data_IF_457028836200
#
_entry.id   IF_457028836200
#
_cell.length_a   1.000
_cell.length_b   1.000
_cell.length_c   1.000
_cell.angle_alpha   90.00
_cell.angle_beta   90.00
_cell.angle_gamma   90.00
#
_symmetry.space_group_name_H-M   'P 1'
#
loop_
_entity.id
_entity.type
_entity.pdbx_description
1 polymer ?
#
# COMPACT_ATOMS: atom_id res chain seq x y z
N UNK A 1 37.33 -11.97 -35.76
CA UNK A 1 37.75 -11.39 -34.98
C UNK A 1 36.57 -12.05 -33.54
N UNK A 2 37.34 -11.82 -32.60
CA UNK A 2 36.60 -12.48 -31.55
C UNK A 2 35.56 -11.58 -30.79
N UNK A 3 34.30 -11.93 -30.45
CA UNK A 3 33.08 -11.39 -30.06
C UNK A 3 33.88 -10.87 -28.57
N UNK A 4 34.05 -10.06 -27.59
CA UNK A 4 33.98 -10.04 -26.32
C UNK A 4 32.75 -10.40 -25.89
N UNK A 5 32.75 -11.42 -25.12
CA UNK A 5 31.78 -12.00 -24.09
C UNK A 5 31.49 -10.44 -23.36
N UNK A 6 30.45 -10.17 -23.06
CA UNK A 6 29.96 -8.65 -22.44
C UNK A 6 29.94 -9.38 -21.24
N UNK A 7 30.68 -8.79 -20.37
CA UNK A 7 30.76 -9.41 -19.01
C UNK A 7 29.26 -9.95 -17.93
N UNK A 8 29.32 -10.88 -17.20
CA UNK A 8 27.65 -10.79 -17.02
C UNK A 8 27.30 -9.84 -15.82
N UNK A 9 26.96 -8.62 -15.63
CA UNK A 9 27.04 -7.74 -14.80
C UNK A 9 25.69 -8.65 -13.90
N UNK A 10 25.98 -9.05 -12.34
CA UNK A 10 24.89 -9.08 -11.05
C UNK A 10 24.34 -8.02 -10.92
N UNK A 11 23.56 -7.96 -10.95
CA UNK A 11 22.55 -6.58 -10.09
C UNK A 11 22.10 -6.98 -8.91
N UNK A 12 21.88 -6.64 -7.55
CA UNK A 12 21.45 -7.21 -6.80
C UNK A 12 20.43 -6.30 -5.81
N UNK A 13 19.02 -6.24 -5.44
CA UNK A 13 18.10 -5.24 -5.37
C UNK A 13 18.14 -4.51 -3.36
N UNK A 14 17.47 -3.70 -3.25
CA UNK A 14 17.59 -3.23 -2.07
C UNK A 14 17.24 -4.49 -1.15
N UNK A 15 17.54 -4.25 -0.28
CA UNK A 15 17.19 -5.01 1.04
C UNK A 15 17.29 -4.38 2.78
N UNK A 16 16.15 -5.04 3.14
CA UNK A 16 15.76 -4.85 4.46
C UNK A 16 17.32 -5.32 5.38
N UNK A 17 17.71 -4.16 5.74
CA UNK A 17 18.88 -5.25 6.92
C UNK A 17 18.96 -4.98 8.58
N UNK A 18 17.94 -3.89 8.58
CA UNK A 18 16.92 -4.43 10.09
C UNK A 18 16.34 -3.27 10.23
N UNK A 19 15.26 -3.66 11.44
CA UNK A 19 14.29 -2.60 11.40
C UNK A 19 14.22 -2.58 13.23
N UNK A 20 13.80 -1.82 13.47
CA UNK A 20 13.78 -1.30 15.25
C UNK A 20 12.88 -0.61 15.52
N UNK A 21 12.28 -0.80 16.86
CA UNK A 21 11.34 0.30 17.38
C UNK A 21 11.86 0.41 18.74
N UNK A 22 11.99 1.71 19.22
CA UNK A 22 12.69 2.20 20.61
C UNK A 22 11.93 3.56 20.98
N UNK A 23 12.08 3.63 22.16
CA UNK A 23 11.80 4.53 23.07
C UNK A 23 12.54 5.44 23.59
N UNK A 24 13.40 6.40 24.28
CA UNK A 24 14.18 7.25 24.46
C UNK A 24 14.05 7.45 26.16
N UNK A 25 12.52 7.14 26.45
CA UNK A 25 12.20 7.79 27.86
C UNK A 25 12.31 6.72 28.37
N UNK A 26 12.33 4.99 28.03
CA UNK A 26 12.55 3.66 29.08
C UNK A 26 14.51 3.99 28.96
N UNK A 27 14.50 3.45 30.18
CA UNK A 27 15.61 2.77 30.74
C UNK A 27 16.28 4.28 30.81
N UNK A 28 16.19 5.26 31.78
CA UNK A 28 17.00 7.01 31.91
C UNK A 28 17.78 6.33 32.32
N UNK A 29 18.74 5.21 33.08
CA UNK A 29 19.84 4.93 33.93
C UNK A 29 21.04 4.49 32.94
N UNK A 30 21.84 4.87 33.29
CA UNK A 30 23.55 4.25 32.82
C UNK A 30 23.26 2.89 32.82
N UNK A 31 23.62 2.00 31.98
CA UNK A 31 23.30 0.63 32.42
C UNK A 31 21.68 0.04 31.88
N UNK A 32 21.19 0.79 31.46
CA UNK A 32 19.51 0.40 31.58
C UNK A 32 19.38 0.84 30.00
N UNK A 33 20.59 0.92 28.81
CA UNK A 33 19.90 1.71 27.30
C UNK A 33 19.26 0.14 26.34
N UNK A 34 19.29 -0.79 27.31
CA UNK A 34 18.51 -2.08 26.37
C UNK A 34 16.98 -2.11 26.47
N UNK A 35 16.65 -1.46 27.59
CA UNK A 35 15.47 -1.43 27.94
C UNK A 35 14.29 -0.54 27.32
N UNK A 36 15.38 0.78 26.44
CA UNK A 36 15.01 1.71 25.20
C UNK A 36 14.26 0.42 24.30
N UNK A 37 14.82 -0.25 23.61
CA UNK A 37 14.54 -1.15 22.08
C UNK A 37 13.13 -2.18 22.86
N UNK A 38 12.38 -2.05 21.88
CA UNK A 38 10.73 -2.40 22.24
C UNK A 38 10.84 -3.64 21.02
N UNK A 39 11.33 -3.58 19.44
CA UNK A 39 11.40 -4.82 18.81
C UNK A 39 12.87 -4.12 17.61
N UNK A 40 12.96 -5.17 17.58
CA UNK A 40 14.51 -5.53 16.76
C UNK A 40 14.36 -6.56 15.85
N UNK A 41 14.72 -5.90 14.33
CA UNK A 41 14.81 -7.33 13.25
C UNK A 41 15.93 -6.70 12.55
N UNK A 42 16.66 -8.17 12.28
CA UNK A 42 16.71 -9.41 12.60
C UNK A 42 16.81 -9.30 14.48
N UNK A 43 16.53 -10.58 15.01
CA UNK A 43 16.16 -10.77 16.08
C UNK A 43 17.93 -11.67 16.84
N UNK A 44 18.41 -12.09 15.91
CA UNK A 44 20.01 -12.65 16.04
C UNK A 44 20.91 -11.49 16.63
N UNK A 45 20.85 -10.49 15.88
CA UNK A 45 21.82 -9.52 16.21
C UNK A 45 22.30 -9.35 17.85
N UNK A 46 23.63 -9.05 18.33
CA UNK A 46 23.95 -9.62 19.43
C UNK A 46 23.43 -8.21 20.38
N UNK A 47 23.10 -8.04 21.35
CA UNK A 47 22.70 -6.87 22.16
C UNK A 47 23.76 -6.31 22.20
N UNK A 48 24.80 -6.06 22.36
CA UNK A 48 25.64 -4.48 22.05
C UNK A 48 25.52 -4.05 20.96
N UNK A 49 25.54 -4.68 20.09
CA UNK A 49 24.99 -3.99 18.60
C UNK A 49 23.88 -3.26 18.46
N UNK A 50 22.71 -4.18 19.26
CA UNK A 50 21.35 -3.54 18.77
C UNK A 50 21.20 -2.04 20.26
N UNK A 51 22.21 -1.70 21.04
CA UNK A 51 22.14 -0.88 21.64
C UNK A 51 22.93 0.25 21.21
N UNK A 52 23.87 -0.39 20.64
CA UNK A 52 24.86 0.75 19.44
C UNK A 52 23.94 1.03 18.70
N UNK A 53 23.38 0.60 17.83
CA UNK A 53 22.55 1.07 16.38
C UNK A 53 21.59 2.20 17.13
N UNK A 54 20.41 1.90 17.83
CA UNK A 54 19.88 2.65 18.76
C UNK A 54 20.08 3.96 19.20
N UNK A 55 21.17 3.89 20.12
CA UNK A 55 22.39 5.09 20.79
C UNK A 55 22.62 5.83 19.53
N UNK A 56 23.04 5.54 18.42
CA UNK A 56 23.68 6.09 17.22
C UNK A 56 22.10 6.86 16.23
N UNK A 57 20.81 6.47 16.60
CA UNK A 57 19.88 6.68 16.00
C UNK A 57 19.39 8.30 17.03
N UNK A 58 19.33 7.85 18.04
CA UNK A 58 18.96 8.87 19.37
C UNK A 58 19.92 10.05 19.27
N UNK A 59 21.18 9.78 18.93
CA UNK A 59 22.26 10.73 19.08
C UNK A 59 21.94 11.90 17.61
N UNK A 60 21.68 11.05 16.72
CA UNK A 60 21.28 12.02 14.98
C UNK A 60 20.48 12.53 15.08
N UNK A 61 19.53 12.37 15.59
CA UNK A 61 17.77 12.79 16.05
C UNK A 61 18.12 13.86 16.31
N UNK A 62 18.89 13.71 17.91
CA UNK A 62 19.11 14.77 18.90
C UNK A 62 19.74 15.80 18.71
N UNK A 63 20.99 15.78 17.96
CA UNK A 63 21.84 16.40 17.15
C UNK A 63 21.06 17.48 16.27
N UNK A 64 20.55 16.81 15.34
CA UNK A 64 19.68 17.44 14.34
C UNK A 64 18.66 18.39 14.45
N UNK A 65 18.24 18.34 15.69
CA UNK A 65 16.73 18.42 16.69
C UNK A 65 17.56 20.34 16.75
N UNK A 66 19.27 20.51 17.18
CA UNK A 66 19.60 21.48 17.15
C UNK A 66 19.76 22.53 16.14
N UNK A 67 19.70 22.01 15.01
CA UNK A 67 19.73 22.67 13.73
C UNK A 67 18.31 23.28 13.21
N UNK A 68 17.60 22.23 13.50
CA UNK A 68 15.98 21.60 12.80
C UNK A 68 14.66 21.49 14.09
N UNK A 69 14.28 22.50 15.30
CA UNK A 69 13.47 21.99 16.35
C UNK A 69 12.72 20.77 16.10
N UNK A 70 11.67 21.23 15.08
CA UNK A 70 10.26 21.11 15.15
C UNK A 70 10.75 19.69 13.79
N UNK A 71 11.62 19.22 13.21
CA UNK A 71 12.13 18.37 11.95
C UNK A 71 13.10 17.88 12.08
N UNK A 72 13.34 16.98 12.73
CA UNK A 72 14.82 16.00 13.33
C UNK A 72 14.94 15.49 11.71
N UNK A 73 16.20 14.89 11.88
CA UNK A 73 16.47 14.08 10.75
C UNK A 73 15.23 13.00 10.08
N UNK A 74 15.32 12.67 9.13
CA UNK A 74 14.26 11.94 8.15
C UNK A 74 15.12 10.88 7.79
N UNK A 75 16.18 10.50 7.20
CA UNK A 75 17.20 9.86 6.70
C UNK A 75 18.36 9.78 6.91
N UNK A 76 19.61 9.11 6.79
CA UNK A 76 20.85 8.65 7.02
C UNK A 76 21.50 8.84 5.74
N UNK A 77 21.95 8.88 4.97
CA UNK A 77 22.89 7.98 3.61
C UNK A 77 24.24 7.81 4.25
N UNK A 78 24.45 6.47 3.84
CA UNK A 78 25.75 5.98 4.10
C UNK A 78 26.20 5.44 2.38
N UNK A 79 27.46 4.88 2.38
CA UNK A 79 27.71 4.37 1.13
C UNK A 79 27.00 2.77 0.91
N UNK A 80 26.40 1.93 2.04
CA UNK A 80 26.18 0.77 1.66
C UNK A 80 24.65 0.29 1.81
N UNK A 81 24.32 1.53 2.68
CA UNK A 81 23.03 1.32 3.03
C UNK A 81 22.23 3.43 3.89
N UNK A 82 21.06 3.02 3.59
CA UNK A 82 20.35 4.12 3.89
C UNK A 82 19.38 3.64 5.20
N UNK A 83 19.20 4.79 6.34
CA UNK A 83 18.27 4.58 7.43
C UNK A 83 17.16 5.31 7.08
N UNK A 84 16.22 5.24 7.75
CA UNK A 84 15.07 5.98 7.61
C UNK A 84 14.75 6.43 9.24
N UNK A 85 14.02 7.43 9.37
CA UNK A 85 12.94 7.18 10.45
C UNK A 85 11.95 8.34 11.02
N UNK A 86 10.76 7.86 11.72
CA UNK A 86 9.73 7.97 11.97
C UNK A 86 9.21 8.07 13.25
N UNK A 87 8.39 9.29 13.97
CA UNK A 87 8.17 9.35 15.02
C UNK A 87 6.72 9.10 15.13
N UNK A 88 5.91 7.73 15.00
CA UNK A 88 4.85 7.32 14.12
C UNK A 88 3.80 8.07 15.64
N UNK A 89 4.38 7.93 16.91
CA UNK A 89 3.78 8.14 18.36
C UNK A 89 4.59 9.21 19.27
N UNK A 90 4.32 10.12 19.95
CA UNK A 90 5.01 10.72 21.03
C UNK A 90 6.52 9.98 21.76
N UNK A 91 7.56 10.35 21.26
CA UNK A 91 8.39 9.68 22.23
C UNK A 91 8.74 7.99 21.38
N UNK A 92 8.02 7.38 20.50
CA UNK A 92 8.00 6.20 19.59
C UNK A 92 8.90 6.40 18.51
N UNK A 93 9.72 5.87 18.61
CA UNK A 93 10.90 5.88 16.82
C UNK A 93 10.90 4.14 15.94
N UNK A 94 10.05 4.63 14.90
CA UNK A 94 10.56 3.35 14.07
C UNK A 94 11.69 3.76 13.36
N UNK A 95 12.48 2.86 12.93
CA UNK A 95 13.97 2.41 11.88
C UNK A 95 13.81 1.82 11.08
N UNK A 96 14.22 1.94 9.48
CA UNK A 96 14.25 1.16 8.65
C UNK A 96 15.70 1.27 8.27
N UNK A 97 16.59 0.00 8.31
CA UNK A 97 17.89 0.67 7.56
C UNK A 97 17.91 -0.64 6.29
N UNK A 98 17.73 0.23 5.02
CA UNK A 98 17.82 -0.33 3.60
C UNK A 98 19.05 -0.32 3.03
N UNK A 99 19.72 -1.74 2.84
CA UNK A 99 20.96 -2.06 1.82
C UNK A 99 20.75 -1.05 0.62
N UNK A 100 21.52 -0.31 -0.13
CA UNK A 100 21.53 0.43 -1.74
C UNK A 100 21.88 -0.70 -2.20
N UNK A 101 21.10 -0.74 -3.22
CA UNK A 101 21.22 -1.43 -4.31
C UNK A 101 22.55 -1.42 -5.38
N UNK A 102 23.38 -3.16 -5.46
CA UNK A 102 23.99 -3.27 -6.17
C UNK A 102 24.98 -3.54 -7.30
N UNK A 103 25.74 -3.22 -7.89
CA UNK A 103 26.35 -4.14 -9.22
C UNK A 103 27.46 -4.75 -8.85
N UNK A 104 27.53 -5.76 -8.96
CA UNK A 104 28.74 -6.84 -9.03
C UNK A 104 29.00 -6.77 -10.52
N UNK A 105 30.67 -6.29 -10.97
CA UNK A 105 31.45 -6.36 -11.75
C UNK A 105 32.62 -6.90 -11.96
N UNK A 106 32.83 -7.42 -12.87
CA UNK A 106 34.58 -8.44 -12.94
C UNK A 106 35.17 -7.12 -13.44
N UNK A 107 36.23 -7.23 -12.41
CA UNK A 107 36.98 -6.40 -13.20
C UNK A 107 37.87 -7.11 -14.12
N UNK A 108 38.87 -6.34 -15.00
CA UNK A 108 39.68 -7.04 -16.11
C UNK A 108 40.89 -7.91 -15.71
N UNK A 109 41.01 -7.50 -14.21
CA UNK A 109 41.71 -9.12 -13.63
C UNK A 109 40.94 -10.05 -12.75
N UNK A 110 39.78 -10.22 -13.01
CA UNK A 110 39.04 -11.03 -12.91
C UNK A 110 38.49 -11.08 -10.96
N UNK A 111 38.44 -10.40 -10.65
CA UNK A 111 38.12 -10.03 -9.08
C UNK A 111 36.46 -9.33 -8.87
N UNK A 112 35.65 -9.25 -8.16
CA UNK A 112 34.56 -8.67 -8.57
C UNK A 112 34.63 -7.62 -7.91
N UNK A 113 33.94 -6.61 -8.30
CA UNK A 113 34.05 -5.18 -7.67
C UNK A 113 32.76 -4.75 -7.47
N UNK A 114 32.38 -4.59 -6.53
CA UNK A 114 30.53 -4.26 -6.25
C UNK A 114 30.63 -2.84 -6.07
N UNK A 115 29.79 -1.86 -6.39
CA UNK A 115 29.63 -1.17 -6.88
C UNK A 115 27.78 -0.58 -6.14
N UNK A 116 28.23 0.63 -5.38
CA UNK A 116 26.39 0.54 -4.92
C UNK A 116 25.77 1.89 -5.30
N UNK A 117 24.21 1.89 -5.50
CA UNK A 117 23.83 2.80 -6.48
C UNK A 117 22.87 3.54 -5.75
N UNK A 118 23.82 4.53 -4.68
CA UNK A 118 23.34 5.73 -3.59
C UNK A 118 22.32 6.27 -4.00
N UNK A 119 21.94 6.78 -5.48
CA UNK A 119 21.16 7.81 -5.91
C UNK A 119 19.51 6.82 -6.12
N UNK A 120 19.72 5.22 -6.20
CA UNK A 120 18.39 4.81 -6.65
C UNK A 120 17.47 4.80 -5.36
N UNK A 121 17.46 4.53 -4.42
CA UNK A 121 16.64 5.09 -2.91
C UNK A 121 16.51 5.99 -3.28
N UNK A 122 14.69 6.43 -3.22
CA UNK A 122 13.69 7.34 -3.42
C UNK A 122 13.34 7.75 -1.63
N UNK A 123 14.01 9.06 -0.59
CA UNK A 123 13.79 9.10 0.53
C UNK A 123 12.49 9.02 1.11
N UNK A 124 11.04 9.78 0.16
CA UNK A 124 10.26 9.94 0.58
C UNK A 124 9.44 8.87 0.29
N UNK A 125 9.58 7.97 -0.75
CA UNK A 125 9.21 6.46 -0.90
C UNK A 125 9.07 5.61 0.56
N UNK A 126 10.56 5.61 0.69
CA UNK A 126 11.40 4.73 1.66
C UNK A 126 10.48 5.11 3.14
N UNK A 127 10.30 6.32 3.41
CA UNK A 127 9.75 7.06 4.25
C UNK A 127 8.28 6.69 4.60
N UNK A 128 7.75 6.83 3.77
CA UNK A 128 6.26 6.83 3.08
C UNK A 128 5.92 5.26 3.39
N UNK A 129 7.22 4.31 3.22
CA UNK A 129 6.84 2.60 3.27
C UNK A 129 7.00 2.75 5.02
N UNK A 130 7.95 3.10 5.68
CA UNK A 130 7.97 3.01 6.77
C UNK A 130 7.27 3.78 8.06
N UNK A 131 6.11 5.28 6.98
CA UNK A 131 4.87 5.07 7.93
C UNK A 131 3.77 3.84 7.82
N UNK A 132 3.63 3.58 6.89
CA UNK A 132 2.71 2.68 6.20
C UNK A 132 2.55 1.19 7.26
N UNK A 133 4.31 0.94 7.33
CA UNK A 133 4.25 -0.19 8.34
C UNK A 133 3.81 -0.06 9.44
N UNK A 134 3.67 1.48 10.20
CA UNK A 134 2.89 2.11 11.56
C UNK A 134 1.54 1.74 11.29
N UNK A 135 1.31 2.14 10.10
CA UNK A 135 -0.08 2.43 9.90
C UNK A 135 -1.24 1.22 9.67
N UNK A 136 -0.27 -0.19 8.95
CA UNK A 136 -0.70 -1.79 9.14
C UNK A 136 -0.53 -2.04 10.66
N UNK A 137 0.11 -1.77 11.55
CA UNK A 137 0.13 -2.02 12.66
C UNK A 137 -1.14 -1.42 13.61
N UNK A 138 -1.11 -0.18 13.28
CA UNK A 138 -2.09 0.41 13.75
C UNK A 138 -3.67 -0.01 13.71
N UNK A 139 -3.98 -0.64 12.44
CA UNK A 139 -5.21 -1.64 12.07
C UNK A 139 -5.31 -2.81 12.40
N UNK A 140 -4.38 -3.55 12.67
CA UNK A 140 -4.88 -4.44 13.64
C UNK A 140 -4.65 -5.09 15.09
N UNK A 141 -3.43 -3.86 15.95
CA UNK A 141 -3.13 -3.70 17.41
C UNK A 141 -3.52 -2.68 18.09
N UNK A 142 -4.00 -1.47 17.73
CA UNK A 142 -3.97 0.02 17.94
C UNK A 142 -2.80 0.87 18.04
N UNK A 143 -3.10 1.79 18.86
CA UNK A 143 -1.49 2.76 18.73
C UNK A 143 -0.44 2.06 19.85
N UNK A 144 0.78 2.27 19.77
CA UNK A 144 1.50 1.69 20.63
C UNK A 144 1.20 2.18 22.64
N UNK A 145 0.74 3.91 22.49
CA UNK A 145 -0.10 4.49 23.38
C UNK A 145 -0.57 2.91 24.05
N UNK A 146 -1.67 2.58 23.78
CA UNK A 146 -3.09 2.04 23.75
C UNK A 146 -2.18 0.74 24.41
N UNK A 147 -1.58 0.15 23.56
CA UNK A 147 -0.75 -0.89 24.49
C UNK A 147 -0.31 -1.14 25.29
N UNK A 148 0.29 0.00 25.85
CA UNK A 148 0.46 0.47 27.15
C UNK A 148 -0.07 0.94 27.96
N UNK A 149 -0.90 1.35 27.59
CA UNK A 149 -2.41 1.35 29.05
C UNK A 149 -3.07 0.37 29.24
N UNK A 150 -2.74 -0.71 27.97
CA UNK A 150 -3.72 -2.30 28.16
C UNK A 150 -2.96 -3.28 29.34
N UNK A 151 -1.67 -2.81 29.37
CA UNK A 151 -0.66 -4.00 30.31
C UNK A 151 0.88 -3.81 30.02
N UNK A 152 1.04 -1.96 29.54
CA UNK A 152 2.64 -1.61 29.89
C UNK A 152 3.45 -2.51 28.25
N UNK A 153 5.07 -1.94 28.94
CA UNK A 153 6.05 -2.56 27.96
C UNK A 153 5.61 -4.11 27.56
N UNK A 154 5.61 -5.01 28.62
CA UNK A 154 5.45 -6.04 28.07
C UNK A 154 4.38 -6.65 26.98
N UNK A 155 3.15 -5.92 27.46
CA UNK A 155 1.89 -6.50 26.20
C UNK A 155 3.05 -5.38 24.75
N UNK A 156 3.29 -4.57 25.01
CA UNK A 156 3.80 -3.62 23.46
C UNK A 156 4.56 -4.61 22.83
N UNK A 157 5.61 -5.07 23.60
CA UNK A 157 6.72 -5.93 22.76
C UNK A 157 5.91 -6.94 22.52
N UNK A 158 5.03 -7.69 23.20
CA UNK A 158 4.36 -9.21 22.64
C UNK A 158 3.97 -8.85 21.12
N UNK A 159 3.14 -7.78 21.11
CA UNK A 159 2.23 -7.40 19.66
C UNK A 159 3.48 -7.01 18.80
N UNK A 160 4.44 -6.11 19.37
CA UNK A 160 4.97 -5.62 18.12
C UNK A 160 5.82 -7.30 17.68
N UNK A 161 6.42 -7.78 18.63
CA UNK A 161 6.80 -9.13 17.73
C UNK A 161 6.53 -10.04 16.63
N UNK A 162 4.47 -10.04 17.73
CA UNK A 162 3.70 -11.45 16.65
C UNK A 162 3.53 -10.44 15.93
N UNK A 163 3.19 -9.11 15.42
CA UNK A 163 2.77 -8.41 14.48
C UNK A 163 4.22 -8.62 13.02
N UNK A 164 5.16 -7.26 13.70
CA UNK A 164 6.35 -7.47 13.08
C UNK A 164 6.77 -8.36 12.44
N UNK A 165 7.15 -9.74 13.34
CA UNK A 165 7.95 -10.92 12.89
C UNK A 165 7.21 -11.23 11.31
N UNK A 166 6.23 -11.55 11.39
CA UNK A 166 5.05 -11.68 10.09
C UNK A 166 5.42 -10.96 9.09
N UNK A 167 4.86 -9.25 9.08
CA UNK A 167 4.82 -8.21 8.56
C UNK A 167 5.48 -7.77 7.68
N UNK A 168 7.23 -8.43 8.39
CA UNK A 168 8.72 -7.68 7.77
C UNK A 168 8.95 -8.51 6.15
N UNK A 169 8.76 -9.73 6.67
CA UNK A 169 8.67 -10.89 5.46
C UNK A 169 7.82 -10.63 4.18
N UNK A 170 6.88 -9.54 4.49
CA UNK A 170 5.30 -9.06 3.21
C UNK A 170 6.55 -8.01 2.22
N UNK A 171 7.00 -7.30 3.20
CA UNK A 171 7.80 -6.04 2.49
C UNK A 171 8.77 -6.38 1.36
N UNK A 172 8.10 -5.78 -0.04
CA UNK A 172 8.94 -6.21 -1.01
C UNK A 172 9.46 -5.08 -1.15
N UNK A 173 10.66 -4.27 -0.90
CA UNK A 173 11.57 -3.02 -0.91
C UNK A 173 11.90 -3.02 -2.79
N UNK A 174 11.96 -3.98 -3.37
CA UNK A 174 12.58 -3.54 -4.54
C UNK A 174 11.13 -3.11 -5.08
N UNK A 175 10.06 -3.34 -5.10
CA UNK A 175 8.95 -2.77 -5.68
C UNK A 175 7.94 -1.24 -5.23
N UNK A 176 9.17 -1.17 -4.19
CA UNK A 176 8.32 0.28 -3.88
C UNK A 176 8.66 1.63 -4.25
N UNK A 177 7.52 2.26 -4.93
CA UNK A 177 7.53 3.79 -5.71
C UNK A 177 6.99 4.23 -5.61
N UNK A 178 6.47 5.88 -6.61
CA UNK A 178 5.90 6.84 -6.05
C UNK A 178 4.69 6.85 -5.62
N UNK A 179 3.88 5.41 -5.50
CA UNK A 179 2.46 5.42 -5.57
C UNK A 179 2.30 4.61 -3.95
N UNK A 180 3.58 4.39 -3.52
CA UNK A 180 3.72 4.38 -2.08
C UNK A 180 3.59 5.58 -1.55
N UNK A 181 3.82 6.60 -2.22
CA UNK A 181 3.90 8.26 -1.50
C UNK A 181 2.25 8.36 -1.43
N UNK A 182 1.51 8.30 -2.10
CA UNK A 182 0.67 9.03 -2.65
C UNK A 182 -0.48 7.63 -1.65
N UNK A 183 -0.30 6.58 -1.76
CA UNK A 183 -1.28 5.06 -1.12
C UNK A 183 -2.63 5.35 -1.45
N UNK A 184 -3.06 5.52 -2.29
CA UNK A 184 -4.21 5.86 -2.77
C UNK A 184 -5.05 5.34 -2.60
N UNK A 185 -5.95 4.94 -3.03
CA UNK A 185 -7.55 4.10 -3.38
C UNK A 185 -7.87 4.42 -5.31
N UNK A 186 -7.61 3.54 -6.12
CA UNK A 186 -8.84 3.67 -7.14
C UNK A 186 -10.23 3.02 -6.92
N UNK A 187 -10.75 4.01 -7.43
CA UNK A 187 -12.49 3.94 -7.07
C UNK A 187 -12.88 3.49 -8.78
N UNK A 188 -13.59 2.26 -8.33
CA UNK A 188 -14.30 2.20 -9.98
C UNK A 188 -15.37 2.50 -10.38
N UNK A 189 -15.47 3.06 -11.75
CA UNK A 189 -16.39 4.07 -12.70
C UNK A 189 -17.53 3.42 -12.64
N UNK A 190 -18.39 4.20 -11.92
CA UNK A 190 -20.37 3.89 -12.14
C UNK A 190 -21.50 4.96 -13.08
N UNK A 191 -22.03 4.40 -13.83
CA UNK A 191 -23.29 5.23 -14.26
C UNK A 191 -24.01 5.24 -12.94
N UNK A 192 -25.32 6.54 -12.69
CA UNK A 192 -25.73 6.55 -11.93
C UNK A 192 -26.47 6.07 -11.42
N UNK A 193 -27.40 4.89 -12.42
CA UNK A 193 -28.50 3.94 -12.05
C UNK A 193 -27.89 2.50 -11.06
N UNK A 194 -26.66 2.37 -11.52
CA UNK A 194 -25.69 1.14 -10.60
C UNK A 194 -25.54 1.27 -9.34
N UNK A 195 -24.52 2.85 -9.24
CA UNK A 195 -24.16 3.20 -8.27
C UNK A 195 -25.53 3.00 -6.80
N UNK A 196 -27.06 3.50 -7.39
CA UNK A 196 -27.82 3.85 -6.77
C UNK A 196 -28.55 2.66 -6.31
N UNK A 197 -28.55 1.75 -7.29
CA UNK A 197 -28.65 0.28 -7.28
C UNK A 197 -27.64 -0.62 -5.72
N UNK A 198 -26.28 -0.31 -5.92
CA UNK A 198 -25.43 -0.38 -4.87
C UNK A 198 -25.62 -0.16 -3.24
N UNK A 199 -25.97 1.72 -3.80
CA UNK A 199 -26.42 2.02 -2.43
C UNK A 199 -27.64 1.52 -1.50
N UNK A 200 -28.77 1.49 -2.40
CA UNK A 200 -30.15 0.71 -1.84
C UNK A 200 -29.89 -0.94 -1.58
N UNK A 201 -28.67 -1.46 -1.97
CA UNK A 201 -28.12 -2.99 -1.54
C UNK A 201 -27.76 -2.64 -0.01
N UNK A 202 -26.71 -2.07 0.30
CA UNK A 202 -26.17 -1.46 1.62
C UNK A 202 -26.78 -0.91 2.41
N UNK A 203 -27.70 -0.12 2.07
CA UNK A 203 -28.87 0.68 3.20
C UNK A 203 -29.55 -0.97 3.26
N UNK A 204 -30.57 -1.44 2.61
CA UNK A 204 -31.18 -2.80 3.11
C UNK A 204 -30.37 -3.68 3.79
N UNK A 205 -28.84 -4.29 3.67
CA UNK A 205 -28.19 -4.89 4.14
C UNK A 205 -27.76 -4.56 5.41
N UNK A 206 -28.04 -2.73 5.97
CA UNK A 206 -26.90 -1.99 7.30
C UNK A 206 -28.89 -2.87 8.42
N UNK A 207 -29.73 -2.22 7.42
CA UNK A 207 -31.17 -2.44 8.11
C UNK A 207 -31.61 -4.06 8.22
N UNK A 208 -31.26 -4.78 7.29
CA UNK A 208 -30.87 -5.97 8.16
C UNK A 208 -30.06 -7.14 8.94
N UNK A 209 -29.33 -6.17 8.71
CA UNK A 209 -27.83 -6.79 9.60
C UNK A 209 -27.32 -5.78 10.81
N UNK A 210 -28.81 -5.26 11.91
CA UNK A 210 -28.30 -4.52 12.61
C UNK A 210 -27.40 -3.98 13.49
N UNK A 211 -26.40 -5.06 13.20
CA UNK A 211 -25.21 -5.21 14.06
C UNK A 211 -23.84 -4.88 13.27
N UNK A 212 -24.40 -4.63 12.30
CA UNK A 212 -23.49 -3.83 11.01
C UNK A 212 -23.21 -2.38 11.17
N UNK A 213 -21.95 -1.92 11.62
CA UNK A 213 -21.77 -0.35 12.00
C UNK A 213 -21.42 -0.06 10.52
N UNK A 214 -20.37 -0.53 9.78
CA UNK A 214 -19.96 0.28 8.82
C UNK A 214 -20.04 -1.36 7.70
N UNK A 215 -20.19 -0.31 6.33
CA UNK A 215 -20.07 -0.93 5.09
C UNK A 215 -18.99 -1.04 3.54
N UNK A 216 -17.89 -1.81 3.33
CA UNK A 216 -17.05 -1.03 2.07
C UNK A 216 -17.76 -2.17 1.24
N UNK A 217 -17.81 -1.75 -0.29
CA UNK A 217 -18.04 -2.23 -1.33
C UNK A 217 -16.98 -2.04 -2.21
N UNK A 218 -16.52 -3.13 -3.20
CA UNK A 218 -15.59 -2.87 -4.03
C UNK A 218 -16.19 -3.93 -5.22
N UNK A 219 -15.68 -3.52 -6.19
CA UNK A 219 -15.61 -4.53 -7.48
C UNK A 219 -13.79 -4.52 -8.36
N UNK A 220 -13.73 -5.41 -8.78
CA UNK A 220 -12.64 -5.75 -9.20
C UNK A 220 -11.46 -5.24 -8.46
N UNK A 221 -11.38 -5.28 -7.39
CA UNK A 221 -10.43 -4.64 -6.15
C UNK A 221 -10.06 -2.93 -6.28
N UNK A 222 -11.28 -2.26 -6.75
CA UNK A 222 -11.69 -0.72 -6.75
C UNK A 222 -12.93 -0.49 -6.09
N UNK A 223 -13.05 0.90 -5.05
CA UNK A 223 -13.81 0.81 -4.21
C UNK A 223 -14.60 1.53 -5.22
N UNK A 224 -15.98 1.34 -4.69
CA UNK A 224 -17.21 2.03 -5.31
C UNK A 224 -17.89 2.56 -4.02
N UNK A 225 -18.13 2.46 -2.60
CA UNK A 225 -18.75 3.22 -1.53
C UNK A 225 -17.87 2.53 -0.43
N UNK A 226 -17.73 3.28 0.91
CA UNK A 226 -17.51 3.33 1.80
C UNK A 226 -18.11 4.07 3.15
N UNK A 227 -18.72 3.40 4.28
CA UNK A 227 -18.69 4.18 5.57
C UNK A 227 -18.12 4.53 6.54
N UNK A 228 -16.41 3.71 6.42
CA UNK A 228 -15.58 4.90 6.85
C UNK A 228 -15.13 5.75 6.49
N UNK A 229 -14.25 6.46 7.10
CA UNK A 229 -13.62 7.93 6.84
C UNK A 229 -12.90 7.48 6.04
N UNK A 230 -12.26 8.41 5.18
CA UNK A 230 -11.20 8.13 4.51
C UNK A 230 -9.60 7.61 4.62
N UNK A 231 -9.22 8.29 6.01
CA UNK A 231 -7.76 7.99 6.34
C UNK A 231 -7.89 6.11 7.00
N UNK A 232 -8.80 6.19 7.60
CA UNK A 232 -9.49 4.50 7.58
C UNK A 232 -9.34 3.60 6.78
N UNK A 233 -10.00 4.18 5.62
CA UNK A 233 -10.44 2.92 4.51
C UNK A 233 -9.20 3.10 3.73
N UNK A 234 -8.17 4.33 3.90
CA UNK A 234 -7.14 3.84 3.20
C UNK A 234 -6.79 3.40 3.78
N UNK A 235 -6.10 2.85 4.46
CA UNK A 235 -5.36 1.37 5.46
C UNK A 235 -5.87 0.40 5.31
N UNK A 236 -7.63 0.14 5.53
CA UNK A 236 -8.11 -0.81 5.15
C UNK A 236 -8.12 -1.21 3.45
N UNK A 237 -7.91 -0.73 2.71
CA UNK A 237 -7.95 -0.85 1.37
C UNK A 237 -6.70 -1.18 0.94
N UNK A 238 -5.37 -1.25 1.42
CA UNK A 238 -4.17 -1.19 1.33
C UNK A 238 -3.97 -3.13 1.76
N UNK A 239 -4.72 -2.85 2.88
CA UNK A 239 -4.40 -4.50 3.43
C UNK A 239 -4.84 -5.14 2.60
N UNK A 240 -6.74 -4.53 2.32
CA UNK A 240 -7.78 -5.14 1.14
C UNK A 240 -6.57 -6.23 -0.05
N UNK A 241 -6.35 -4.86 -0.75
CA UNK A 241 -5.74 -5.03 -2.17
C UNK A 241 -4.54 -5.73 -2.21
N UNK A 242 -3.12 -5.53 -1.42
CA UNK A 242 -2.11 -6.22 -1.10
C UNK A 242 -1.71 -7.61 0.07
N UNK A 243 -3.07 -7.67 1.10
CA UNK A 243 -2.48 -9.17 1.52
C UNK A 243 -4.32 -9.55 1.52
N UNK A 244 -5.14 -9.04 1.68
CA UNK A 244 -6.15 -10.17 2.13
C UNK A 244 -6.55 -10.70 0.82
N UNK A 245 -7.08 -10.21 -0.67
CA UNK A 245 -7.76 -10.60 -2.15
C UNK A 245 -6.64 -11.47 -2.58
N UNK A 246 -5.21 -11.05 -2.80
CA UNK A 246 -3.89 -12.07 -3.43
C UNK A 246 -4.18 -13.38 -2.90
N UNK A 247 -4.22 -13.50 -2.07
CA UNK A 247 -4.10 -14.64 -1.16
C UNK A 247 -5.29 -16.02 -1.38
N UNK A 248 -6.41 -15.10 -2.00
CA UNK A 248 -7.57 -15.90 -2.40
C UNK A 248 -7.35 -15.77 -3.83
N UNK A 249 -7.09 -15.20 -4.88
CA UNK A 249 -6.69 -15.38 -6.41
C UNK A 249 -5.95 -16.50 -6.58
N UNK A 250 -4.36 -16.40 -6.05
CA UNK A 250 -3.15 -17.28 -6.46
C UNK A 250 -3.70 -18.77 -6.56
N UNK A 251 -4.57 -19.54 -4.99
CA UNK A 251 -5.16 -20.92 -5.31
C UNK A 251 -6.33 -20.55 -6.56
N UNK A 252 -6.73 -19.75 -6.80
CA UNK A 252 -7.97 -20.06 -8.27
C UNK A 252 -7.31 -20.14 -9.80
N UNK A 253 -5.66 -19.68 -9.75
CA UNK A 253 -5.07 -19.70 -10.90
C UNK A 253 -4.37 -20.70 -11.09
N UNK A 254 -4.25 -21.73 -10.38
CA UNK A 254 -3.26 -22.75 -10.26
C UNK A 254 -4.63 -23.89 -10.30
N UNK A 255 -4.21 -24.14 -11.82
CA UNK A 255 -5.52 -25.62 -12.04
C UNK A 255 -5.67 -26.65 -10.84
N UNK A 256 -6.48 -27.18 -11.11
CA UNK A 256 -6.92 -28.48 -10.56
C UNK A 256 -5.84 -29.25 -9.79
N UNK A 257 -4.77 -29.44 -9.64
CA UNK A 257 -3.97 -30.60 -8.98
C UNK A 257 -3.79 -29.72 -7.95
N UNK A 258 -3.91 -28.16 -6.79
CA UNK A 258 -3.15 -27.75 -6.02
C UNK A 258 -3.92 -28.28 -4.77
N UNK A 259 -2.97 -29.13 -3.28
CA UNK A 259 -3.94 -29.85 -3.07
C UNK A 259 -4.09 -28.32 -1.22
N UNK A 260 -4.39 -27.38 -1.71
CA UNK A 260 -5.33 -26.34 -1.24
C UNK A 260 -6.43 -26.16 -1.13
N UNK A 261 -7.00 -26.73 -2.16
CA UNK A 261 -8.52 -26.76 -2.71
C UNK A 261 -9.57 -28.06 -1.84
N UNK A 262 -9.80 -27.62 -0.60
CA UNK A 262 -10.82 -28.25 -0.09
C UNK A 262 -11.69 -27.61 -1.62
N UNK A 263 -12.56 -29.53 -1.09
CA UNK A 263 -13.84 -29.15 -2.55
C UNK A 263 -14.62 -27.80 -2.16
N UNK A 264 -14.70 -26.93 -2.71
CA UNK A 264 -15.15 -26.30 -2.71
C UNK A 264 -17.33 -26.02 -2.58
N UNK A 265 -17.61 -26.03 -1.45
CA UNK A 265 -19.16 -26.33 -0.80
C UNK A 265 -19.69 -25.07 -1.87
N UNK A 266 -19.72 -25.18 -3.04
CA UNK A 266 -20.68 -24.25 -4.09
C UNK A 266 -21.99 -24.23 -3.33
N UNK A 267 -22.39 -23.35 -2.88
CA UNK A 267 -23.93 -22.95 -2.73
C UNK A 267 -24.64 -23.34 -3.94
N UNK A 268 -25.27 -24.20 -4.55
CA UNK A 268 -25.81 -24.28 -5.44
C UNK A 268 -26.41 -22.98 -5.97
N UNK A 269 -26.96 -21.70 -5.36
CA UNK A 269 -27.93 -20.80 -5.76
C UNK A 269 -27.19 -20.05 -5.85
N UNK A 270 -25.58 -19.52 -5.09
CA UNK A 270 -24.96 -18.05 -5.85
C UNK A 270 -23.47 -18.40 -5.46
N UNK A 271 -22.72 -17.45 -6.20
CA UNK A 271 -21.54 -17.37 -5.82
C UNK A 271 -20.42 -17.14 -4.77
N UNK A 272 -21.49 -16.50 -4.08
CA UNK A 272 -21.15 -15.97 -2.67
C UNK A 272 -20.31 -16.89 -1.53
N UNK A 273 -19.54 -16.38 -0.91
CA UNK A 273 -18.23 -16.75 -0.04
C UNK A 273 -17.26 -15.42 0.54
N UNK A 274 -17.74 -16.23 2.32
CA UNK A 274 -16.78 -15.34 2.85
C UNK A 274 -15.17 -15.86 2.55
N UNK A 275 -14.09 -14.32 2.60
CA UNK A 275 -12.40 -14.69 2.65
C UNK A 275 -12.57 -14.53 3.97
N UNK A 276 -12.91 -14.01 4.93
CA UNK A 276 -13.00 -13.91 6.46
C UNK A 276 -14.03 -14.36 7.33
N UNK A 277 -13.77 -15.59 8.23
CA UNK A 277 -14.76 -16.44 8.80
C UNK A 277 -14.99 -17.56 8.45
N UNK A 278 -15.81 -18.20 8.71
CA UNK A 278 -15.78 -20.17 8.58
C UNK A 278 -15.93 -19.96 6.93
N UNK A 279 -14.97 -20.97 6.77
CA UNK A 279 -14.91 -21.53 5.23
C UNK A 279 -16.18 -22.46 4.74
N UNK A 280 -16.37 -23.13 5.39
CA UNK A 280 -18.14 -23.93 5.57
C UNK A 280 -18.64 -24.18 6.24
N UNK A 281 -20.05 -23.37 5.80
CA UNK A 281 -21.47 -22.76 7.17
C UNK A 281 -22.00 -24.57 7.10
N UNK A 282 -22.39 -25.15 6.47
CA UNK A 282 -22.94 -26.58 6.89
C UNK A 282 -22.18 -27.43 7.60
N UNK A 283 -20.87 -26.89 8.09
CA UNK A 283 -19.81 -27.67 9.30
C UNK A 283 -20.70 -27.04 10.52
N UNK A 284 -20.88 -27.37 11.19
CA UNK A 284 -21.26 -27.37 12.72
C UNK A 284 -20.04 -26.96 13.75
N UNK A 285 -18.71 -27.34 13.64
CA UNK A 285 -17.78 -26.84 14.12
C UNK A 285 -16.78 -25.75 13.87
N UNK A 286 -17.76 -25.31 12.69
CA UNK A 286 -16.91 -24.37 11.95
C UNK A 286 -16.36 -23.14 13.04
N UNK A 287 -15.10 -22.49 12.70
CA UNK A 287 -14.93 -21.78 13.58
C UNK A 287 -15.31 -20.22 13.09
N UNK A 288 -15.78 -19.36 13.55
CA UNK A 288 -16.24 -18.23 13.16
C UNK A 288 -14.80 -17.22 13.92
N UNK A 289 -14.02 -17.01 13.18
CA UNK A 289 -12.89 -16.36 12.94
C UNK A 289 -12.83 -15.17 12.36
N UNK A 290 -12.88 -13.61 13.25
CA UNK A 290 -12.61 -12.42 12.07
C UNK A 290 -11.66 -12.05 12.55
N UNK A 291 -10.98 -11.02 11.58
CA UNK A 291 -10.06 -9.88 12.13
C UNK A 291 -10.60 -9.09 12.63
N UNK A 292 -9.72 -9.07 13.79
CA UNK A 292 -9.99 -7.46 14.72
C UNK A 292 -9.30 -6.18 14.05
N UNK A 293 -9.99 -5.22 13.93
CA UNK A 293 -9.29 -3.87 13.43
C UNK A 293 -9.33 -3.05 14.11
N UNK A 294 -8.89 -1.70 14.09
CA UNK A 294 -8.99 -0.82 14.93
C UNK A 294 -9.14 0.69 13.67
N UNK A 295 -10.23 1.58 14.18
CA UNK A 295 -10.73 2.92 13.27
C UNK A 295 -10.66 3.23 14.21
N UNK A 296 -11.10 4.26 13.96
CA UNK A 296 -11.47 6.52 14.68
C UNK A 296 -10.43 6.65 15.32
N UNK A 297 -8.79 5.84 15.61
CA UNK A 297 -7.99 5.78 16.91
C UNK A 297 -7.45 7.17 17.49
N UNK A 298 -8.13 8.20 16.98
CA UNK A 298 -7.94 9.74 16.91
C UNK A 298 -9.20 10.32 17.89
N UNK A 299 -10.49 9.58 17.46
CA UNK A 299 -11.98 10.33 18.21
C UNK A 299 -12.55 8.99 18.83
N UNK A 300 -12.80 8.20 18.59
CA UNK A 300 -13.85 7.43 19.02
C UNK A 300 -13.25 6.17 19.68
N UNK A 301 -11.97 5.93 18.96
CA UNK A 301 -11.30 4.64 19.46
C UNK A 301 -11.83 3.25 19.09
N UNK A 302 -12.62 2.69 18.13
CA UNK A 302 -13.57 1.69 17.83
C UNK A 302 -12.85 0.57 17.28
N UNK A 303 -12.94 -0.75 18.32
CA UNK A 303 -12.68 -1.95 17.80
C UNK A 303 -13.87 -2.50 17.07
N UNK A 304 -13.17 -3.28 15.86
CA UNK A 304 -14.22 -3.81 14.87
C UNK A 304 -13.25 -5.15 14.50
N UNK A 305 -14.71 -6.30 14.27
CA UNK A 305 -14.62 -7.13 13.57
C UNK A 305 -14.86 -6.89 12.06
N UNK A 306 -13.62 -7.57 11.40
CA UNK A 306 -13.74 -7.37 9.46
C UNK A 306 -14.34 -8.47 9.04
N UNK A 307 -15.45 -8.58 8.61
CA UNK A 307 -15.83 -9.86 7.76
C UNK A 307 -15.95 -9.17 6.31
N UNK A 308 -15.23 -9.88 4.96
CA UNK A 308 -15.15 -9.39 4.18
C UNK A 308 -15.74 -10.70 3.23
N UNK A 309 -16.84 -10.65 2.59
CA UNK A 309 -17.79 -11.78 1.55
C UNK A 309 -17.71 -10.94 0.08
N UNK A 310 -17.04 -12.30 -0.59
CA UNK A 310 -16.95 -11.93 -2.03
C UNK A 310 -18.02 -12.65 -3.42
N UNK A 311 -18.63 -12.17 -3.70
CA UNK A 311 -19.10 -12.92 -4.80
C UNK A 311 -18.65 -12.31 -5.85
N UNK A 312 -18.36 -13.67 -7.11
CA UNK A 312 -17.43 -13.19 -8.28
C UNK A 312 -16.41 -12.26 -8.23
N UNK A 313 -16.43 -10.92 -8.98
CA UNK A 313 -15.49 -9.95 -8.71
C UNK A 313 -16.20 -8.72 -7.79
N UNK A 314 -16.96 -8.70 -7.02
CA UNK A 314 -17.73 -7.68 -5.77
C UNK A 314 -17.25 -8.60 -4.82
N UNK A 315 -16.84 -7.74 -3.78
CA UNK A 315 -16.46 -7.75 -2.25
C UNK A 315 -16.92 -6.97 -1.53
N UNK A 316 -17.74 -7.27 -0.37
CA UNK A 316 -18.66 -6.77 0.68
C UNK A 316 -17.84 -6.72 1.93
N UNK A 317 -17.41 -5.60 2.32
CA UNK A 317 -16.76 -5.54 3.83
C UNK A 317 -18.01 -5.37 4.90
N UNK A 318 -17.93 -5.93 6.01
CA UNK A 318 -18.60 -5.48 6.51
C UNK A 318 -18.03 -5.21 8.08
N UNK A 319 -18.23 -4.55 8.66
CA UNK A 319 -17.31 -4.20 10.05
C UNK A 319 -18.61 -3.98 11.36
N UNK A 320 -18.21 -5.05 12.33
CA UNK A 320 -19.27 -4.96 13.59
C UNK A 320 -18.25 -4.70 14.73
N UNK A 321 -19.13 -4.26 15.42
CA UNK A 321 -18.46 -3.62 16.82
C UNK A 321 -17.84 -5.08 17.65
N UNK A 322 -16.50 -5.25 18.19
CA UNK A 322 -15.70 -6.43 18.29
C UNK A 322 -16.23 -7.00 20.07
N UNK A 323 -17.19 -5.99 20.63
CA UNK A 323 -18.01 -6.69 21.72
C UNK A 323 -19.01 -7.59 21.49
N UNK A 324 -19.32 -7.14 19.98
CA UNK A 324 -20.39 -8.42 19.47
C UNK A 324 -19.80 -9.59 18.67
N UNK A 325 -20.17 -11.11 19.17
CA UNK A 325 -19.51 -11.83 18.68
C UNK A 325 -20.30 -12.89 17.68
N UNK A 326 -19.90 -12.61 15.95
CA UNK A 326 -21.27 -12.85 15.10
C UNK A 326 -20.93 -14.71 14.81
N UNK A 327 -22.42 -15.01 15.57
CA UNK A 327 -22.13 -16.63 14.78
C UNK A 327 -22.00 -17.45 14.00
N UNK A 328 -21.70 -18.45 14.25
CA UNK A 328 -22.17 -19.38 12.76
C UNK A 328 -23.99 -19.11 12.19
N UNK A 329 -24.93 -18.54 12.94
CA UNK A 329 -26.24 -18.86 12.34
C UNK A 329 -25.99 -16.88 11.65
N UNK A 330 -25.68 -16.25 12.19
CA UNK A 330 -25.32 -15.03 11.78
C UNK A 330 -24.95 -14.85 10.62
N UNK A 331 -23.93 -15.93 10.40
CA UNK A 331 -22.89 -16.23 9.07
C UNK A 331 -23.99 -16.62 8.29
N UNK A 332 -24.82 -17.38 8.75
CA UNK A 332 -25.84 -18.48 7.58
C UNK A 332 -26.66 -17.17 7.04
N UNK A 333 -27.19 -16.41 7.92
CA UNK A 333 -28.07 -15.85 7.45
C UNK A 333 -27.60 -14.34 6.54
N UNK A 334 -26.12 -13.71 7.01
CA UNK A 334 -25.77 -13.15 6.45
C UNK A 334 -25.60 -13.97 4.68
N UNK A 335 -25.07 -14.98 4.51
CA UNK A 335 -24.87 -15.89 3.38
C UNK A 335 -25.95 -15.85 2.68
N UNK A 336 -27.84 -16.14 3.53
CA UNK A 336 -28.41 -16.28 2.51
C UNK A 336 -29.08 -15.17 1.85
N UNK A 337 -29.11 -13.32 2.73
CA UNK A 337 -29.72 -12.46 2.31
C UNK A 337 -28.40 -11.89 1.35
N UNK A 338 -26.77 -11.61 1.60
CA UNK A 338 -25.99 -10.82 0.62
C UNK A 338 -25.72 -11.77 -0.02
N UNK A 339 -25.60 -13.42 -0.16
CA UNK A 339 -25.10 -14.01 -1.19
C UNK A 339 -25.70 -14.12 -2.51
N UNK A 340 -27.20 -14.13 -2.86
CA UNK A 340 -28.07 -13.95 -4.19
C UNK A 340 -27.91 -12.28 -4.89
N UNK A 341 -28.18 -11.49 -4.13
CA UNK A 341 -27.88 -10.17 -4.15
C UNK A 341 -26.79 -9.40 -4.78
N UNK A 342 -25.71 -9.89 -3.78
CA UNK A 342 -24.45 -9.37 -4.42
C UNK A 342 -23.80 -10.15 -5.78
N UNK A 343 -24.30 -11.59 -5.98
CA UNK A 343 -24.47 -12.21 -7.23
C UNK A 343 -24.73 -11.43 -8.29
N UNK A 344 -26.15 -10.83 -8.32
CA UNK A 344 -26.95 -10.17 -9.55
C UNK A 344 -26.15 -8.82 -9.67
N UNK A 345 -25.99 -8.58 -8.40
CA UNK A 345 -25.33 -7.09 -8.77
C UNK A 345 -23.48 -7.26 -9.19
N UNK A 346 -23.47 -8.25 -8.81
CA UNK A 346 -22.02 -8.56 -9.44
C UNK A 346 -22.15 -8.47 -10.96
N UNK A 347 -23.24 -9.55 -11.41
CA UNK A 347 -22.72 -9.48 -12.77
C UNK A 347 -23.88 -8.32 -13.81
N UNK A 348 -25.00 -7.38 -12.74
CA UNK A 348 -24.85 -6.38 -13.47
C UNK A 348 -24.01 -5.25 -13.82
N UNK A 349 -22.97 -4.96 -12.82
CA UNK A 349 -21.73 -4.25 -13.05
C UNK A 349 -20.47 -4.79 -13.91
N UNK A 350 -20.59 -6.33 -14.34
CA UNK A 350 -20.21 -6.96 -15.31
C UNK A 350 -20.24 -6.35 -16.82
N UNK A 351 -21.88 -6.95 -16.56
CA UNK A 351 -22.09 -6.29 -18.41
C UNK A 351 -21.96 -4.55 -18.49
N UNK A 352 -22.74 -3.99 -18.08
CA UNK A 352 -22.29 -3.07 -18.17
C UNK A 352 -20.92 -2.12 -18.44
N UNK A 353 -20.03 -2.59 -17.00
CA UNK A 353 -18.42 -2.48 -17.90
C UNK A 353 -17.73 -3.15 -18.98
N UNK A 354 -18.25 -4.17 -20.08
CA UNK A 354 -18.64 -4.75 -20.68
C UNK A 354 -18.98 -3.91 -22.15
N UNK A 355 -20.03 -3.18 -21.71
CA UNK A 355 -20.69 -2.50 -22.90
C UNK A 355 -19.68 -1.11 -22.99
N UNK A 356 -19.97 -0.20 -22.48
CA UNK A 356 -19.09 0.78 -21.79
C UNK A 356 -17.66 0.91 -22.68
N UNK A 357 -16.59 -0.43 -21.93
CA UNK A 357 -15.46 -0.58 -23.01
C UNK A 357 -15.73 -1.36 -24.83
N UNK A 358 -16.30 -1.36 -24.96
CA UNK A 358 -16.86 -2.19 -26.17
C UNK A 358 -17.49 -0.57 -27.33
N UNK A 359 -18.05 0.25 -26.73
CA UNK A 359 -18.16 1.34 -27.12
C UNK A 359 -16.86 2.71 -26.90
N UNK A 360 -16.55 2.42 -26.51
CA UNK A 360 -14.93 3.38 -26.12
C UNK A 360 -14.25 2.50 -27.16
N UNK A 361 -13.91 1.91 -28.07
CA UNK A 361 -12.94 1.23 -28.90
C UNK A 361 -11.99 0.87 -28.36
N UNK A 362 -11.36 -0.57 -29.35
CA UNK A 362 -10.06 -0.84 -28.89
C UNK A 362 -8.84 0.28 -28.86
N UNK A 363 -8.57 1.30 -27.77
CA UNK A 363 -7.65 2.14 -27.71
C UNK A 363 -6.31 1.41 -28.07
N UNK A 364 -5.44 1.52 -29.00
CA UNK A 364 -4.38 1.58 -29.20
C UNK A 364 -3.46 1.55 -27.60
N UNK A 365 -2.47 0.78 -27.57
CA UNK A 365 -1.84 0.72 -26.33
C UNK A 365 -1.37 2.65 -26.08
N UNK A 366 -1.54 3.16 -25.00
CA UNK A 366 -1.26 4.98 -25.30
C UNK A 366 0.13 4.92 -25.20
N UNK A 367 0.40 5.87 -26.00
CA UNK A 367 1.75 6.27 -26.32
C UNK A 367 2.58 6.59 -24.57
N UNK A 368 1.59 7.03 -24.19
CA UNK A 368 1.88 7.89 -22.56
C UNK A 368 1.41 7.09 -21.80
N UNK A 369 2.19 7.27 -20.61
CA UNK A 369 2.28 6.10 -19.26
C UNK A 369 2.14 7.31 -18.42
N UNK A 370 0.94 7.23 -17.01
CA UNK A 370 0.60 8.78 -16.54
C UNK A 370 0.27 8.03 -14.79
N UNK A 371 0.45 8.81 -13.77
CA UNK A 371 0.18 8.74 -12.13
C UNK A 371 -0.58 9.95 -12.07
N UNK A 372 -2.03 9.56 -11.57
CA UNK A 372 -2.74 10.59 -10.93
C UNK A 372 -2.89 10.32 -10.24
N UNK A 373 -3.16 10.84 -8.99
CA UNK A 373 -3.39 11.35 -7.78
C UNK A 373 -4.22 12.86 -7.55
N UNK A 374 -5.07 12.38 -6.26
CA UNK A 374 -6.20 13.50 -6.07
C UNK A 374 -6.04 13.61 -4.15
N UNK A 375 -5.66 14.74 -3.89
CA UNK A 375 -5.11 14.73 -2.22
C UNK A 375 -6.64 14.45 -1.43
N UNK A 376 -7.94 15.09 -2.25
CA UNK A 376 -9.15 15.30 -1.69
C UNK A 376 -9.93 14.32 -1.15
N UNK A 377 -9.70 13.23 -1.90
CA UNK A 377 -10.21 12.39 -2.15
C UNK A 377 -9.71 10.69 -2.15
N UNK A 378 -8.56 11.12 -2.01
CA UNK A 378 -7.34 10.13 -2.16
C UNK A 378 -7.42 8.92 -3.72
N UNK A 379 -8.12 9.35 -4.33
CA UNK A 379 -8.28 8.77 -5.98
C UNK A 379 -6.94 8.83 -6.81
N UNK A 380 -6.81 7.82 -6.71
CA UNK A 380 -5.17 7.00 -7.72
C UNK A 380 -5.84 6.55 -8.84
N UNK A 381 -4.81 6.60 -9.77
CA UNK A 381 -4.79 6.27 -10.92
C UNK A 381 -3.44 6.13 -11.92
N UNK A 382 -3.27 4.78 -12.63
CA UNK A 382 -1.89 5.09 -13.35
C UNK A 382 -1.86 3.89 -14.11
N UNK A 383 -1.19 4.15 -14.76
CA UNK A 383 -0.68 3.21 -16.14
C UNK A 383 0.71 2.52 -16.48
N UNK A 384 1.43 3.26 -14.97
CA UNK A 384 3.34 2.63 -15.11
C UNK A 384 3.14 1.09 -14.77
N UNK A 385 1.90 0.42 -13.91
CA UNK A 385 1.81 -0.77 -13.64
C UNK A 385 1.64 -2.09 -14.64
N UNK A 386 2.57 -2.66 -15.18
CA UNK A 386 1.39 -3.46 -15.57
C UNK A 386 0.12 -4.79 -14.74
N UNK A 387 1.47 -5.12 -13.78
CA UNK A 387 0.44 -5.82 -12.71
C UNK A 387 1.15 -5.29 -11.67
N UNK A 388 0.44 -5.30 -10.51
CA UNK A 388 0.80 -4.64 -8.98
C UNK A 388 0.13 -6.05 -8.18
N UNK A 389 0.94 -7.16 -8.41
CA UNK A 389 0.90 -8.51 -7.27
C UNK A 389 1.67 -8.34 -5.64
N UNK A 390 1.61 -8.52 -4.98
CA UNK A 390 2.24 -7.93 -3.78
C UNK A 390 3.02 -8.64 -3.63
N UNK A 391 3.47 -10.12 -4.68
CA UNK A 391 5.14 -10.63 -5.01
C UNK A 391 5.98 -10.09 -6.26
N UNK A 392 4.75 -9.61 -6.68
CA UNK A 392 5.75 -9.00 -8.26
C UNK A 392 5.09 -7.21 -8.35
N UNK A 393 6.22 -6.40 -7.92
CA UNK A 393 5.54 -4.98 -9.33
C UNK A 393 6.21 -4.80 -9.98
N UNK A 394 5.35 -5.12 -11.53
CA UNK A 394 6.13 -5.27 -12.64
C UNK A 394 6.06 -3.60 -13.32
N UNK A 395 6.76 -2.21 -12.69
CA UNK A 395 7.37 -1.32 -13.51
C UNK A 395 7.19 -1.81 -14.98
N UNK A 396 6.36 -1.03 -15.77
CA UNK A 396 6.85 -0.45 -17.00
C UNK A 396 7.88 0.52 -17.33
N UNK A 397 8.14 1.05 -16.45
CA UNK A 397 8.81 2.70 -16.36
C UNK A 397 10.53 1.81 -16.21
N UNK A 398 11.08 2.76 -16.91
CA UNK A 398 12.83 2.78 -16.68
C UNK A 398 13.14 3.21 -15.30
N UNK A 399 14.03 2.85 -14.59
CA UNK A 399 14.21 2.96 -12.70
C UNK A 399 14.79 4.72 -12.95
N UNK A 400 15.43 5.23 -14.01
CA UNK A 400 15.78 6.63 -14.18
C UNK A 400 14.73 7.91 -14.34
N UNK A 401 13.41 7.21 -14.96
CA UNK A 401 12.50 7.83 -15.05
C UNK A 401 11.40 7.80 -13.63
N UNK A 402 11.53 6.98 -13.37
CA UNK A 402 10.92 6.82 -11.97
C UNK A 402 11.95 7.76 -10.72
N UNK A 403 12.59 8.01 -10.98
CA UNK A 403 13.88 9.17 -10.09
C UNK A 403 13.31 10.48 -10.72
N UNK A 404 13.30 11.14 -11.68
CA UNK A 404 12.82 11.99 -12.14
C UNK A 404 11.12 12.28 -11.85
N UNK A 405 10.27 11.00 -11.73
CA UNK A 405 8.48 11.33 -10.90
C UNK A 405 9.38 11.79 -9.65
N UNK A 406 10.40 11.40 -8.77
CA UNK A 406 10.24 11.12 -7.07
C UNK A 406 11.00 12.75 -6.91
N UNK A 407 11.78 13.29 -8.13
CA UNK A 407 12.40 14.36 -7.99
C UNK A 407 11.69 15.52 -7.90
N UNK A 408 10.32 15.67 -9.48
CA UNK A 408 9.08 16.38 -9.23
C UNK A 408 8.29 16.30 -8.43
N UNK A 409 8.41 14.61 -7.71
CA UNK A 409 7.38 14.92 -6.22
C UNK A 409 7.73 15.76 -5.15
N UNK A 410 9.68 15.42 -5.26
CA UNK A 410 10.11 16.36 -3.87
C UNK A 410 9.95 17.62 -4.04
N UNK A 411 9.93 18.17 -5.84
CA UNK A 411 9.71 19.90 -5.79
C UNK A 411 8.16 20.30 -5.37
N UNK A 412 7.15 19.60 -5.72
CA UNK A 412 5.58 19.53 -5.65
C UNK A 412 5.59 19.75 -3.68
N UNK A 413 6.41 19.17 -2.93
CA UNK A 413 5.96 19.35 -1.75
C UNK A 413 6.59 20.69 -1.12
N UNK A 414 7.70 21.03 -2.20
CA UNK A 414 7.78 22.50 -1.31
C UNK A 414 7.30 23.45 -1.53
N UNK A 415 6.46 23.58 -2.30
CA UNK A 415 5.80 24.70 -2.54
C UNK A 415 4.20 24.66 -2.64
N UNK A 416 3.36 25.03 -1.99
CA UNK A 416 1.65 25.02 -2.10
C UNK A 416 1.32 25.47 -3.21
N UNK A 417 1.95 26.21 -3.85
CA UNK A 417 1.20 26.53 -5.66
C UNK A 417 1.32 25.62 -6.55
N UNK A 418 0.56 25.57 -7.48
CA UNK A 418 -0.06 25.42 -8.94
C UNK A 418 1.47 25.33 -9.60
N UNK A 419 2.21 24.28 -10.18
CA UNK A 419 3.56 24.09 -10.47
C UNK A 419 3.01 23.48 -11.80
N UNK A 420 4.26 23.34 -12.45
CA UNK A 420 3.96 22.74 -14.27
C UNK A 420 5.19 22.23 -14.26
N UNK A 421 6.26 21.12 -13.88
CA UNK A 421 7.78 20.74 -14.48
C UNK A 421 7.84 20.11 -15.64
N UNK A 422 8.57 20.42 -16.84
CA UNK A 422 8.62 19.91 -17.52
C UNK A 422 10.18 19.35 -18.03
N UNK A 423 10.54 17.84 -18.10
CA UNK A 423 11.77 17.36 -18.28
C UNK A 423 12.27 16.79 -18.86
N UNK A 424 13.17 16.84 -20.08
CA UNK A 424 13.57 15.86 -20.93
C UNK A 424 14.84 14.95 -20.76
N UNK A 425 14.78 13.55 -20.58
CA UNK A 425 15.83 12.95 -20.56
C UNK A 425 16.64 12.95 -21.34
N UNK A 426 17.47 12.11 -20.96
CA UNK A 426 18.89 11.78 -21.98
C UNK A 426 18.32 10.89 -22.76
N UNK A 427 17.33 9.88 -22.34
CA UNK A 427 16.70 8.78 -23.20
C UNK A 427 15.95 8.88 -23.59
N UNK A 428 15.74 10.04 -24.45
CA UNK A 428 14.56 10.98 -25.46
C UNK A 428 13.30 10.98 -24.99
N UNK A 429 13.06 10.36 -23.49
CA UNK A 429 11.69 10.62 -22.97
C UNK A 429 11.69 11.67 -22.68
N UNK A 430 10.31 12.37 -22.26
CA UNK A 430 9.77 13.49 -21.75
C UNK A 430 8.83 12.81 -20.86
N UNK A 431 9.17 14.38 -19.63
CA UNK A 431 8.30 13.72 -18.38
C UNK A 431 7.86 15.09 -17.90
N UNK A 432 6.60 14.94 -17.73
CA UNK A 432 5.87 15.95 -17.07
C UNK A 432 5.09 16.03 -16.06
N UNK A 433 5.20 16.95 -14.96
CA UNK A 433 4.57 16.88 -13.75
C UNK A 433 3.72 17.91 -13.99
N UNK A 434 2.64 17.97 -13.27
CA UNK A 434 1.80 19.19 -12.94
C UNK A 434 0.60 18.65 -11.62
N UNK A 435 1.24 20.11 -10.89
CA UNK A 435 0.23 20.15 -9.50
C UNK A 435 -0.61 21.04 -9.75
N UNK A 436 -2.16 21.31 -9.57
CA UNK A 436 -3.25 21.98 -9.25
C UNK A 436 -4.08 21.77 -8.29
N UNK A 437 -4.64 22.25 -7.70
CA UNK A 437 -5.94 22.43 -6.79
C UNK A 437 -5.81 20.89 -6.17
N UNK A 438 -4.85 20.78 -5.14
CA UNK A 438 -4.92 19.16 -4.33
C UNK A 438 -4.89 18.24 -5.23
N UNK A 439 -4.28 18.52 -6.60
CA UNK A 439 -3.91 17.72 -7.55
C UNK A 439 -2.80 17.40 -8.49
N UNK A 440 -2.23 16.02 -8.44
CA UNK A 440 -1.15 15.62 -9.23
C UNK A 440 -0.69 14.90 -9.80
N UNK A 441 -0.62 15.11 -11.30
CA UNK A 441 -0.46 14.56 -12.38
C UNK A 441 1.10 14.02 -13.18
N UNK A 442 1.60 13.04 -13.39
CA UNK A 442 2.84 12.54 -13.77
C UNK A 442 2.73 12.13 -15.39
N UNK A 443 3.09 12.40 -16.17
CA UNK A 443 3.26 11.96 -18.09
C UNK A 443 4.60 11.72 -18.12
N UNK A 444 4.66 10.36 -18.32
CA UNK A 444 5.63 9.93 -19.36
C UNK A 444 5.34 10.15 -20.85
N UNK A 445 6.08 10.52 -21.94
CA UNK A 445 5.92 10.34 -23.16
C UNK A 445 7.24 9.84 -23.62
N UNK A 446 7.29 9.35 -24.67
CA UNK A 446 8.08 8.51 -25.55
C UNK A 446 8.22 9.16 -27.23
N UNK A 447 8.66 10.69 -27.22
CA UNK A 447 8.53 11.69 -27.98
C UNK A 447 9.96 12.41 -28.55
N UNK A 448 10.60 11.40 -29.14
CA UNK A 448 12.14 11.64 -29.31
C UNK A 448 12.23 12.91 -30.02
N UNK A 449 11.54 13.23 -31.20
CA UNK A 449 11.99 14.57 -31.78
C UNK A 449 10.63 15.76 -31.61
N UNK A 450 10.03 15.15 -30.65
CA UNK A 450 8.95 16.33 -30.16
C UNK A 450 9.79 18.04 -29.48
N UNK A 451 9.23 18.69 -29.61
CA UNK A 451 9.67 20.21 -29.14
C UNK A 451 8.73 20.62 -27.81
N UNK A 452 8.87 21.12 -27.03
CA UNK A 452 8.18 21.62 -26.12
C UNK A 452 6.56 21.82 -26.27
N UNK A 453 6.55 23.03 -27.18
CA UNK A 453 4.89 22.90 -27.40
C UNK A 453 3.91 21.61 -27.60
N UNK A 454 4.89 20.90 -28.52
CA UNK A 454 4.02 19.51 -29.43
C UNK A 454 3.75 18.74 -28.12
N UNK A 455 4.67 18.60 -26.71
CA UNK A 455 5.05 17.69 -25.27
C UNK A 455 3.38 18.55 -24.94
N UNK A 456 3.20 19.90 -24.32
CA UNK A 456 2.04 20.59 -23.80
C UNK A 456 0.93 20.27 -24.72
N UNK A 457 0.34 20.25 -25.75
CA UNK A 457 -0.40 19.48 -26.48
C UNK A 457 -0.74 18.49 -26.00
N UNK A 458 -0.20 17.50 -26.26
CA UNK A 458 -0.37 15.84 -26.29
C UNK A 458 -0.75 16.25 -24.59
N UNK A 459 0.25 16.73 -23.55
CA UNK A 459 -0.43 16.63 -21.95
C UNK A 459 -2.13 17.26 -22.30
N UNK A 460 -2.14 18.11 -22.68
CA UNK A 460 -3.56 18.72 -22.70
C UNK A 460 -4.64 17.95 -23.84
N UNK A 461 -4.51 17.44 -24.65
CA UNK A 461 -5.32 16.25 -25.26
C UNK A 461 -5.38 14.92 -24.48
N UNK A 462 -4.09 14.43 -23.71
CA UNK A 462 -4.58 13.58 -22.62
C UNK A 462 -5.21 14.30 -21.57
N UNK A 463 -5.32 15.41 -20.41
CA UNK A 463 -6.30 15.79 -19.31
C UNK A 463 -7.53 15.34 -20.24
N UNK A 464 -8.26 15.91 -21.89
CA UNK A 464 -9.47 16.29 -22.25
C UNK A 464 -9.64 14.63 -22.64
N UNK A 465 -9.26 13.57 -22.33
CA UNK A 465 -9.71 12.39 -22.45
C UNK A 465 -9.93 11.49 -21.88
N UNK A 466 -8.81 11.33 -20.26
CA UNK A 466 -8.52 10.52 -19.38
C UNK A 466 -9.15 11.53 -18.23
N UNK A 467 -9.29 12.92 -18.66
CA UNK A 467 -9.43 13.61 -17.02
C UNK A 467 -10.40 14.53 -16.95
N UNK A 468 -11.29 14.35 -18.20
CA UNK A 468 -12.01 15.42 -18.52
C UNK A 468 -13.21 16.50 -17.90
N UNK A 469 -13.29 15.69 -16.53
CA UNK A 469 -14.29 16.04 -15.29
C UNK A 469 -13.41 16.55 -14.45
N UNK A 470 -11.70 16.87 -14.67
CA UNK A 470 -10.66 17.04 -13.46
C UNK A 470 -10.02 17.94 -14.68
N UNK A 471 -10.06 19.29 -13.82
CA UNK A 471 -9.62 20.69 -13.60
C UNK A 471 -7.75 20.48 -13.66
N UNK A 472 -7.27 21.08 -14.39
CA UNK A 472 -6.17 21.46 -14.22
C UNK A 472 -6.08 22.50 -14.72
N UNK A 473 -5.29 23.96 -14.23
CA UNK A 473 -4.79 25.05 -14.23
C UNK A 473 -3.89 25.26 -15.82
N UNK A 474 -4.39 25.91 -16.75
CA UNK A 474 -3.40 26.16 -17.90
C UNK A 474 -2.11 27.00 -18.22
#
# INVERSE_FOLDING_TARGET
>A
MATAGAAQEKQFPPALLSFFIYNPRFGPREGEEEKKILFYHPNEVEKNEKIRNVGLCEAIVQFTRTFSPSKPAKSLHTQKNRQFFNEPEENFWMVMVVRNPMIEKHSKDGKPVVEYQEEELLDKVYSSVLQQCYSMYKLFNGTFLKAMEDGGVKVLKERLEKFFHRYLQTLHLQSCDLLDIFGGISFFPLDKMTYLKIQSFINKMEESLNIVKYTAFLYNDQLIWSGLEQDDMRILYKYLTTSLFPRHIEPELAGRDSPIRAEMPGNLQHYGRFLTGPLNLNDPEAKCRFPKIFVNTEDSYEELHLIVYKAMSAAVCFMIDASMQPSLDFCRRLDSIVGPQLTVLASDICEQYNINKRISGSEKEPQFKFIYFNHMNLAEKSTIHMRKTPSVSLTSVHPDLMKILGDINSDFTRMDEDEEIIVKAMSDYWVVGKKSDQRELYVILNQKNANLIEVNEEVKKLCATQFNNIFFLD
#
